data_IF_517617536429
#
_entry.id   IF_517617536429
#
_cell.length_a   1.000
_cell.length_b   1.000
_cell.length_c   1.000
_cell.angle_alpha   90.00
_cell.angle_beta   90.00
_cell.angle_gamma   90.00
#
_symmetry.space_group_name_H-M   'P 1'
#
loop_
_entity.id
_entity.type
_entity.pdbx_description
1 polymer ?
#
# COMPACT_ATOMS: atom_id res chain seq x y z
N UNK A 1 13.22 -64.04 -3.96
CA UNK A 1 12.81 -63.84 -5.05
C UNK A 1 12.12 -61.94 -5.35
N UNK A 2 12.87 -61.37 -4.45
CA UNK A 2 12.32 -59.57 -4.68
C UNK A 2 13.90 -58.86 -5.15
N UNK A 3 14.95 -59.66 -4.77
CA UNK A 3 16.36 -58.85 -5.05
C UNK A 3 16.70 -58.71 -6.62
N UNK A 4 15.32 -59.41 -7.68
CA UNK A 4 15.55 -58.98 -8.81
C UNK A 4 14.81 -58.06 -9.43
N UNK A 5 13.96 -57.58 -8.35
CA UNK A 5 13.55 -56.62 -9.00
C UNK A 5 13.86 -55.25 -8.77
N UNK A 6 14.97 -54.93 -7.98
CA UNK A 6 15.34 -54.46 -7.28
C UNK A 6 16.59 -53.12 -8.21
N UNK A 7 17.68 -54.25 -8.92
CA UNK A 7 18.27 -53.91 -10.09
C UNK A 7 17.76 -53.48 -11.14
N UNK A 8 16.80 -54.08 -11.58
CA UNK A 8 15.55 -53.15 -12.78
C UNK A 8 15.01 -52.05 -13.00
N UNK A 9 14.68 -51.15 -11.66
CA UNK A 9 14.47 -49.75 -11.41
C UNK A 9 15.63 -49.23 -11.27
N UNK A 10 17.13 -49.31 -10.91
CA UNK A 10 17.84 -49.00 -10.62
C UNK A 10 18.44 -48.41 -11.74
N UNK A 11 18.49 -49.29 -12.99
CA UNK A 11 19.15 -49.16 -13.82
C UNK A 11 18.20 -48.20 -15.55
N UNK A 12 16.59 -47.75 -15.02
CA UNK A 12 16.08 -47.21 -15.49
C UNK A 12 16.30 -45.72 -15.46
N UNK A 13 16.51 -45.59 -13.88
CA UNK A 13 16.83 -44.37 -13.57
C UNK A 13 18.19 -43.17 -14.23
N UNK A 14 19.08 -44.86 -14.41
CA UNK A 14 20.54 -44.11 -14.95
C UNK A 14 20.82 -43.48 -16.31
N UNK A 15 19.78 -44.60 -17.18
CA UNK A 15 19.50 -43.87 -18.56
C UNK A 15 19.02 -42.63 -18.61
N UNK A 16 17.73 -41.71 -17.89
CA UNK A 16 17.35 -40.45 -17.73
C UNK A 16 18.34 -39.66 -18.08
N UNK A 17 19.42 -40.18 -16.82
CA UNK A 17 19.94 -38.84 -16.28
C UNK A 17 21.73 -38.68 -17.56
N UNK A 18 21.85 -39.73 -18.23
CA UNK A 18 23.24 -39.27 -19.53
C UNK A 18 22.70 -39.07 -20.61
N UNK A 19 21.43 -38.59 -21.57
CA UNK A 19 21.42 -37.62 -22.76
C UNK A 19 20.58 -36.44 -22.29
N UNK A 20 21.57 -35.69 -21.97
CA UNK A 20 20.99 -34.39 -22.98
C UNK A 20 22.39 -32.98 -22.10
N UNK A 21 23.44 -33.50 -21.82
CA UNK A 21 24.65 -32.20 -22.10
C UNK A 21 25.28 -32.22 -23.21
N UNK A 22 25.62 -31.71 -24.28
CA UNK A 22 26.20 -31.30 -25.27
C UNK A 22 25.16 -31.73 -26.83
N UNK A 23 24.87 -30.46 -26.81
CA UNK A 23 24.27 -30.17 -28.19
C UNK A 23 23.87 -29.06 -28.42
N UNK A 24 24.20 -27.70 -28.93
CA UNK A 24 23.33 -26.75 -29.69
C UNK A 24 23.24 -25.70 -29.14
N UNK A 25 24.45 -25.09 -28.70
CA UNK A 25 24.25 -23.68 -28.95
C UNK A 25 24.41 -22.84 -30.11
N UNK A 26 22.94 -22.40 -30.56
CA UNK A 26 23.39 -21.54 -31.86
C UNK A 26 22.37 -20.08 -31.61
N UNK A 27 22.52 -18.62 -31.33
CA UNK A 27 21.37 -17.41 -30.99
C UNK A 27 21.19 -17.59 -32.07
N UNK A 28 19.96 -17.55 -31.76
CA UNK A 28 18.92 -17.20 -33.05
C UNK A 28 19.33 -15.70 -32.75
N UNK A 29 19.48 -14.94 -34.01
CA UNK A 29 18.62 -13.67 -34.37
C UNK A 29 17.13 -13.44 -34.29
N UNK A 30 17.44 -12.75 -33.16
CA UNK A 30 15.33 -12.42 -33.57
C UNK A 30 16.06 -10.76 -34.17
N UNK A 31 16.23 -10.67 -35.23
CA UNK A 31 16.31 -9.55 -36.07
C UNK A 31 14.87 -9.20 -36.17
N UNK A 32 14.93 -7.82 -35.70
CA UNK A 32 13.98 -7.00 -36.30
C UNK A 32 12.39 -6.96 -35.23
N UNK A 33 12.46 -7.07 -33.84
CA UNK A 33 10.92 -6.26 -32.99
C UNK A 33 11.30 -4.79 -34.04
N UNK A 34 11.05 -4.47 -34.66
CA UNK A 34 10.22 -3.35 -35.07
C UNK A 34 9.76 -2.74 -33.71
N UNK A 35 11.01 -1.76 -33.47
CA UNK A 35 10.86 -0.67 -32.61
C UNK A 35 9.77 0.13 -33.45
N UNK A 36 8.53 -0.12 -32.47
CA UNK A 36 7.20 0.95 -32.89
C UNK A 36 7.69 2.17 -32.05
N UNK A 37 8.44 3.52 -32.78
CA UNK A 37 8.94 4.20 -32.17
C UNK A 37 7.14 4.83 -32.25
N UNK A 38 6.50 5.74 -31.05
CA UNK A 38 5.54 6.31 -31.03
C UNK A 38 6.09 7.06 -31.76
N UNK A 39 5.23 7.53 -33.22
CA UNK A 39 4.94 8.62 -34.11
C UNK A 39 4.11 9.53 -33.45
N UNK A 40 4.66 10.20 -32.90
CA UNK A 40 4.46 11.69 -33.20
C UNK A 40 3.13 11.85 -32.85
N UNK A 41 2.44 12.77 -31.85
CA UNK A 41 0.70 13.05 -31.62
C UNK A 41 0.59 12.48 -29.97
N UNK A 42 1.03 11.95 -29.44
CA UNK A 42 0.39 12.29 -27.46
C UNK A 42 -0.33 13.41 -27.69
N UNK A 43 -1.71 13.61 -27.84
CA UNK A 43 -2.79 14.63 -27.03
C UNK A 43 -2.27 14.24 -25.63
N UNK A 44 -1.53 14.86 -25.04
CA UNK A 44 -1.15 14.75 -23.31
C UNK A 44 -2.72 15.77 -22.92
N UNK A 45 -3.64 14.62 -23.03
CA UNK A 45 -5.04 15.72 -22.13
C UNK A 45 -5.04 15.26 -20.67
N UNK A 46 -4.33 16.34 -19.98
CA UNK A 46 -4.64 16.45 -18.92
C UNK A 46 -5.79 16.01 -18.13
N UNK A 47 -5.73 14.84 -17.22
CA UNK A 47 -6.67 14.22 -16.58
C UNK A 47 -7.33 15.42 -15.47
N UNK A 48 -8.66 16.39 -16.04
CA UNK A 48 -9.02 16.86 -15.17
C UNK A 48 -9.50 16.37 -13.71
N UNK A 49 -9.65 17.22 -12.80
CA UNK A 49 -10.57 16.84 -11.88
C UNK A 49 -9.89 15.84 -10.58
N UNK A 50 -8.40 15.76 -11.23
CA UNK A 50 -7.67 15.12 -10.16
C UNK A 50 -7.50 14.97 -8.86
N UNK A 51 -8.39 14.85 -8.01
CA UNK A 51 -7.92 15.28 -6.35
C UNK A 51 -7.03 14.24 -5.76
N UNK A 52 -6.65 13.04 -5.87
CA UNK A 52 -5.89 12.25 -5.57
C UNK A 52 -4.46 12.47 -5.59
N UNK A 53 -3.61 12.27 -4.73
CA UNK A 53 -2.31 12.74 -4.76
C UNK A 53 -1.63 10.93 -5.24
N UNK A 54 -0.66 10.99 -5.19
CA UNK A 54 -0.01 9.95 -6.06
C UNK A 54 1.37 9.35 -5.23
N UNK A 55 1.34 10.36 -3.87
CA UNK A 55 2.67 10.10 -3.16
C UNK A 55 4.12 9.50 -4.20
N UNK A 56 4.07 9.08 -4.74
CA UNK A 56 4.76 8.53 -5.98
C UNK A 56 4.87 7.13 -5.89
N UNK A 57 4.10 6.74 -5.15
CA UNK A 57 3.79 5.46 -5.25
C UNK A 57 3.08 4.61 -6.29
N UNK A 58 2.96 3.49 -6.50
CA UNK A 58 1.51 2.44 -6.78
C UNK A 58 0.47 2.48 -5.75
N UNK A 59 -0.64 2.26 -6.74
CA UNK A 59 -2.15 2.68 -5.68
C UNK A 59 -2.02 1.45 -4.18
N UNK A 60 -0.99 0.03 -4.93
CA UNK A 60 -1.21 -0.72 -3.59
C UNK A 60 -0.67 -0.36 -2.25
N UNK A 61 0.51 -0.02 -2.52
CA UNK A 61 1.06 0.72 -1.55
C UNK A 61 1.17 1.90 -1.42
N UNK A 62 0.32 3.01 -2.22
CA UNK A 62 -0.32 3.67 -1.17
C UNK A 62 -1.28 3.96 -0.34
N UNK A 63 -2.06 2.71 -0.64
CA UNK A 63 -3.33 2.05 0.45
C UNK A 63 -2.71 1.82 1.47
N UNK A 64 -1.43 1.26 1.21
CA UNK A 64 -1.18 0.59 2.50
C UNK A 64 -0.47 1.48 3.07
N UNK A 65 0.45 2.33 3.46
CA UNK A 65 0.70 3.77 3.63
C UNK A 65 -0.33 4.51 4.38
N UNK A 66 -1.18 4.83 3.37
CA UNK A 66 -2.12 5.87 4.72
C UNK A 66 -2.95 4.68 5.61
N UNK A 67 -3.02 3.68 5.20
CA UNK A 67 -3.67 2.72 6.38
C UNK A 67 -3.28 2.97 7.36
N UNK A 68 -1.83 2.47 7.40
CA UNK A 68 -0.90 2.42 8.62
C UNK A 68 -0.65 3.82 9.30
N UNK A 69 -0.42 4.54 8.56
CA UNK A 69 -0.54 6.35 9.20
C UNK A 69 -1.65 6.96 9.90
N UNK A 70 -2.77 6.43 9.39
CA UNK A 70 -3.63 6.53 10.21
C UNK A 70 -4.24 6.08 11.61
N UNK A 71 -3.64 4.42 11.45
CA UNK A 71 -3.71 3.27 12.33
C UNK A 71 -2.62 4.07 13.53
N UNK A 72 -1.82 4.20 13.47
CA UNK A 72 -0.86 5.08 14.11
C UNK A 72 -1.25 6.40 14.47
N UNK A 73 -1.84 6.81 14.06
CA UNK A 73 -1.88 8.11 14.33
C UNK A 73 -3.70 8.32 15.37
N UNK A 74 -4.42 7.55 15.23
CA UNK A 74 -5.50 7.09 16.39
C UNK A 74 -4.58 6.60 17.45
N UNK A 75 -3.63 5.53 17.63
CA UNK A 75 -2.88 5.37 18.45
C UNK A 75 -1.91 6.32 19.45
N UNK A 76 -1.40 6.99 18.78
CA UNK A 76 -0.39 8.03 19.80
C UNK A 76 -1.08 9.30 19.60
N UNK A 77 -2.27 10.00 19.19
CA UNK A 77 -2.77 11.26 18.65
C UNK A 77 -1.90 11.73 17.95
N UNK A 78 -0.92 12.17 17.61
CA UNK A 78 0.26 13.03 17.24
C UNK A 78 1.27 12.28 16.37
N UNK A 79 1.49 12.37 15.14
CA UNK A 79 2.32 11.91 14.16
C UNK A 79 3.25 12.62 13.45
N UNK A 80 4.92 12.66 13.64
CA UNK A 80 5.48 13.38 12.29
C UNK A 80 5.45 13.11 10.97
N UNK A 81 5.57 13.62 10.04
CA UNK A 81 5.85 12.85 8.93
C UNK A 81 6.14 13.82 7.52
N UNK A 82 5.90 13.55 6.43
CA UNK A 82 6.22 14.90 5.23
C UNK A 82 4.90 15.60 5.14
N UNK A 83 4.93 16.64 5.03
CA UNK A 83 3.39 17.67 5.20
C UNK A 83 2.76 16.92 3.84
N UNK A 84 3.35 16.68 2.82
CA UNK A 84 2.21 15.95 1.57
C UNK A 84 1.47 14.27 2.30
N UNK A 85 2.54 14.25 3.27
CA UNK A 85 1.92 12.54 3.63
C UNK A 85 0.68 13.21 4.85
N UNK A 86 1.16 14.19 5.21
CA UNK A 86 -0.13 14.27 6.53
C UNK A 86 -1.20 15.08 5.75
N UNK A 87 -1.39 15.84 5.16
CA UNK A 87 -2.63 16.02 4.09
C UNK A 87 -2.80 15.22 3.51
N UNK A 88 -2.75 14.06 2.84
CA UNK A 88 -3.46 13.07 2.59
C UNK A 88 -4.27 12.15 3.67
N UNK A 89 -3.35 12.16 4.71
CA UNK A 89 -3.80 11.63 6.08
C UNK A 89 -5.43 12.17 6.72
N UNK A 90 -5.09 13.48 6.64
CA UNK A 90 -6.14 14.28 7.34
C UNK A 90 -7.70 13.45 6.62
N UNK A 91 -7.68 13.35 5.55
CA UNK A 91 -9.12 12.78 4.71
C UNK A 91 -9.02 11.48 4.97
N UNK A 92 -8.51 10.55 5.49
CA UNK A 92 -8.86 8.88 5.99
C UNK A 92 -8.70 9.16 7.55
N UNK A 93 -8.60 9.99 8.14
CA UNK A 93 -8.11 10.15 9.72
C UNK A 93 -9.79 10.39 10.19
N UNK A 94 -9.82 11.47 9.39
CA UNK A 94 -11.66 12.33 9.26
C UNK A 94 -12.45 11.41 9.31
N UNK A 95 -12.28 10.45 8.01
CA UNK A 95 -13.85 9.53 7.85
C UNK A 95 -13.84 8.51 9.05
N UNK A 96 -12.57 7.72 9.46
CA UNK A 96 -12.62 7.19 10.28
C UNK A 96 -13.48 7.98 11.62
N UNK A 97 -13.23 8.92 12.06
CA UNK A 97 -13.66 9.52 13.49
C UNK A 97 -15.13 10.02 13.05
N UNK A 98 -15.65 10.33 11.58
CA UNK A 98 -17.11 10.41 11.23
C UNK A 98 -17.69 9.00 11.53
N UNK A 99 -17.08 7.90 10.57
CA UNK A 99 -17.71 6.61 11.33
C UNK A 99 -17.75 6.44 12.93
N UNK A 100 -16.95 6.53 13.52
CA UNK A 100 -17.01 6.08 15.01
C UNK A 100 -18.01 7.29 15.78
N UNK A 101 -18.52 8.44 15.66
CA UNK A 101 -19.50 9.57 15.56
C UNK A 101 -20.88 8.44 15.78
N UNK A 102 -21.12 8.20 14.24
CA UNK A 102 -22.20 7.30 14.02
C UNK A 102 -22.17 6.17 14.59
N UNK A 103 -21.53 5.02 15.23
CA UNK A 103 -21.46 4.28 16.03
C UNK A 103 -22.28 3.12 15.60
N UNK A 104 -22.64 2.83 14.52
CA UNK A 104 -23.54 1.67 14.16
C UNK A 104 -22.72 0.90 13.32
N UNK A 105 -23.15 -0.61 13.41
CA UNK A 105 -22.79 -1.94 13.30
C UNK A 105 -22.02 -1.71 12.04
N UNK A 106 -22.72 -1.11 10.66
CA UNK A 106 -21.99 -1.38 9.54
C UNK A 106 -21.02 -0.26 9.41
N UNK A 107 -21.29 0.96 9.97
CA UNK A 107 -19.47 1.65 10.03
C UNK A 107 -18.45 1.30 10.85
N UNK A 108 -18.65 0.10 11.78
CA UNK A 108 -17.84 -0.52 12.72
C UNK A 108 -16.91 -1.40 11.49
N UNK A 109 -18.41 -2.58 11.10
CA UNK A 109 -17.74 -3.40 10.08
C UNK A 109 -16.29 -2.67 8.33
N UNK A 110 -16.95 -1.15 8.44
CA UNK A 110 -16.11 -0.54 7.63
C UNK A 110 -14.86 -0.41 8.31
N UNK A 111 -14.97 0.39 9.42
CA UNK A 111 -13.29 0.38 10.40
C UNK A 111 -12.55 -0.30 10.40
N UNK A 112 -13.26 -1.57 10.69
CA UNK A 112 -12.48 -2.99 10.82
C UNK A 112 -11.62 -3.66 9.40
N UNK A 113 -12.51 -2.99 8.35
CA UNK A 113 -11.52 -2.76 7.03
C UNK A 113 -10.61 -2.55 6.93
N UNK A 114 -10.57 -1.37 7.41
CA UNK A 114 -9.63 -0.39 7.17
C UNK A 114 -8.59 -0.25 8.20
N UNK A 115 -8.73 -0.37 9.27
CA UNK A 115 -7.35 -0.07 10.56
C UNK A 115 -7.09 -2.01 10.59
N UNK A 116 -5.64 -1.85 11.02
CA UNK A 116 -5.19 -2.92 11.59
C UNK A 116 -5.74 -3.51 12.54
N UNK A 117 -5.75 -2.75 13.59
CA UNK A 117 -5.89 -3.39 15.43
C UNK A 117 -7.31 -3.47 15.49
N UNK A 118 -7.93 -4.47 16.25
CA UNK A 118 -9.44 -4.23 16.38
C UNK A 118 -9.80 -3.45 17.68
N UNK A 119 -8.80 -4.21 18.73
CA UNK A 119 -8.74 -3.39 19.74
C UNK A 119 -9.06 -1.47 19.99
N UNK A 120 -7.98 -0.87 18.60
CA UNK A 120 -8.34 0.20 18.75
C UNK A 120 -9.49 1.10 18.13
N UNK A 121 -10.08 0.17 16.91
CA UNK A 121 -11.22 0.40 17.04
C UNK A 121 -11.99 0.40 17.49
N UNK A 122 -12.24 -1.00 18.87
CA UNK A 122 -12.88 -0.31 19.97
C UNK A 122 -12.87 0.72 20.57
N UNK A 123 -11.90 1.13 21.00
CA UNK A 123 -11.94 2.22 21.95
C UNK A 123 -12.16 3.65 21.20
N UNK A 124 -11.82 3.19 19.77
CA UNK A 124 -12.04 4.81 19.06
C UNK A 124 -13.64 5.07 18.96
N UNK A 125 -14.39 3.90 18.93
CA UNK A 125 -16.14 3.86 19.04
C UNK A 125 -16.42 4.35 20.50
N UNK A 126 -16.14 3.88 21.22
CA UNK A 126 -16.42 4.48 22.58
C UNK A 126 -15.61 5.94 22.73
N UNK A 127 -14.79 6.66 22.62
CA UNK A 127 -13.95 8.22 22.84
C UNK A 127 -14.68 8.76 21.73
N UNK A 128 -14.74 8.54 20.72
CA UNK A 128 -15.32 9.48 19.43
C UNK A 128 -16.34 10.11 19.84
N UNK A 129 -17.46 9.79 20.39
CA UNK A 129 -18.64 10.17 20.62
C UNK A 129 -18.67 11.57 21.15
N UNK A 130 -18.25 11.05 22.73
CA UNK A 130 -17.85 11.98 23.68
C UNK A 130 -16.85 13.26 23.18
N UNK A 131 -16.03 12.75 22.83
CA UNK A 131 -14.51 13.99 22.74
C UNK A 131 -14.98 14.59 21.32
N UNK A 132 -16.04 14.17 20.51
CA UNK A 132 -16.32 14.45 19.34
C UNK A 132 -17.65 15.08 19.05
N UNK A 133 -18.31 15.43 19.88
CA UNK A 133 -20.15 15.53 20.30
C UNK A 133 -20.39 16.79 19.54
N UNK A 134 -19.42 17.80 19.39
CA UNK A 134 -20.00 19.01 19.07
C UNK A 134 -19.12 19.74 17.36
N UNK A 135 -18.59 18.90 17.37
CA UNK A 135 -17.84 19.08 16.25
C UNK A 135 -18.45 18.92 15.04
N UNK A 136 -18.55 19.14 13.92
CA UNK A 136 -19.61 18.85 13.01
C UNK A 136 -17.92 18.98 11.52
N UNK A 137 -16.42 17.82 11.78
CA UNK A 137 -15.94 17.20 11.07
C UNK A 137 -14.52 18.22 11.49
N UNK A 138 -13.32 18.47 10.61
CA UNK A 138 -12.11 18.65 10.58
C UNK A 138 -11.65 18.19 11.72
N UNK A 139 -11.33 17.42 12.21
CA UNK A 139 -11.16 16.33 13.45
C UNK A 139 -9.53 16.43 13.47
N UNK A 140 -8.49 16.50 12.82
CA UNK A 140 -7.57 16.64 12.44
C UNK A 140 -6.86 17.96 12.13
N UNK A 141 -5.28 18.61 12.77
CA UNK A 141 -4.81 19.49 12.76
C UNK A 141 -3.37 19.59 12.31
N UNK A 142 -2.92 19.90 11.50
CA UNK A 142 -1.92 19.85 10.15
C UNK A 142 -1.11 21.02 10.67
N UNK A 143 0.42 21.12 10.94
CA UNK A 143 1.18 22.10 11.31
C UNK A 143 2.67 21.78 10.96
N UNK A 144 2.98 22.70 10.20
CA UNK A 144 4.52 22.84 9.93
C UNK A 144 5.71 22.72 10.53
N UNK A 145 6.52 21.83 10.32
CA UNK A 145 7.36 21.56 11.32
C UNK A 145 8.96 21.92 10.70
N UNK A 146 9.32 22.63 8.98
CA UNK A 146 10.06 23.10 9.15
C UNK A 146 10.64 21.74 7.80
N UNK A 147 12.17 22.00 7.74
CA UNK A 147 12.65 20.89 6.60
C UNK A 147 13.54 19.92 7.16
N UNK A 148 13.49 18.12 6.98
CA UNK A 148 14.54 17.24 7.24
C UNK A 148 15.87 17.92 6.35
N UNK A 149 16.90 17.76 7.37
CA UNK A 149 18.13 17.75 6.73
C UNK A 149 18.74 16.52 6.09
N UNK A 150 19.37 17.31 5.22
CA UNK A 150 19.66 15.99 4.10
C UNK A 150 19.16 15.78 2.72
N UNK A 151 17.94 15.31 2.72
CA UNK A 151 16.97 15.53 1.78
C UNK A 151 16.02 16.88 1.43
N UNK A 152 15.78 17.49 2.15
CA UNK A 152 15.21 18.93 2.45
C UNK A 152 13.85 18.94 2.13
N UNK A 153 12.92 17.99 2.77
CA UNK A 153 11.45 17.45 2.55
C UNK A 153 11.08 18.51 3.69
N UNK A 154 9.88 18.67 3.32
CA UNK A 154 8.90 19.82 4.13
C UNK A 154 8.38 18.64 4.95
N UNK A 155 8.78 18.71 6.25
CA UNK A 155 7.97 18.10 7.46
C UNK A 155 6.56 18.55 7.97
N UNK A 156 5.90 17.84 8.16
CA UNK A 156 4.41 18.57 9.26
C UNK A 156 4.65 17.62 10.16
N UNK A 157 3.42 17.82 11.18
CA UNK A 157 3.03 17.02 12.42
C UNK A 157 1.79 17.09 12.04
N UNK A 158 0.80 16.11 12.25
CA UNK A 158 -0.53 15.71 12.10
C UNK A 158 -0.88 15.69 13.57
N UNK A 159 -1.66 15.90 14.29
CA UNK A 159 -2.75 15.39 15.32
C UNK A 159 -4.09 15.75 15.70
N UNK A 160 -4.80 15.02 16.39
CA UNK A 160 -6.07 14.88 16.99
C UNK A 160 -6.64 16.11 17.66
N UNK A 161 -7.23 17.03 17.26
CA UNK A 161 -7.71 17.71 18.23
C UNK A 161 -8.61 17.19 19.65
#
# INVERSE_FOLDING_TARGET
KNSQKAMARVCVLLVIALQCVAGFVSPMPLQNRVACSPRVGEISMIRHGNKLKKLNRPADQRKALLRGLTTELIRHGRIKSTLRRCKEVRSTADHMITLAKDGSLHARRQALGYMYDKDLVHGLFEQAPERYADREGGYTRVLRDGYRKGDNSEMGVIELL
#
